data_IF_376694402209
#
_entry.id   IF_376694402209
#
_cell.length_a   1.000
_cell.length_b   1.000
_cell.length_c   1.000
_cell.angle_alpha   90.00
_cell.angle_beta   90.00
_cell.angle_gamma   90.00
#
_symmetry.space_group_name_H-M   'P 1'
#
loop_
_entity.id
_entity.type
_entity.pdbx_description
1 polymer ?
#
# COMPACT_ATOMS: atom_id res chain seq x y z
N UNK A 1 -7.50 14.40 13.22
CA UNK A 1 -6.26 14.86 13.70
C UNK A 1 -5.06 15.96 12.90
N UNK A 2 -5.64 17.16 13.06
CA UNK A 2 -4.50 18.14 12.54
C UNK A 2 -3.03 18.32 13.90
N UNK A 3 -2.61 18.27 12.75
CA UNK A 3 -0.97 18.83 13.42
C UNK A 3 -0.75 20.06 13.26
N UNK A 4 -0.68 20.98 14.03
CA UNK A 4 -0.20 22.79 14.08
C UNK A 4 1.17 22.41 14.20
N UNK A 5 2.22 22.65 12.60
CA UNK A 5 3.40 23.07 13.00
C UNK A 5 3.19 24.73 12.27
N UNK A 6 3.86 24.95 13.27
CA UNK A 6 3.86 26.96 12.98
C UNK A 6 3.90 27.51 11.57
N UNK A 7 2.98 27.99 11.15
CA UNK A 7 2.87 28.37 9.44
C UNK A 7 2.32 27.51 8.70
N UNK A 8 1.81 26.40 8.78
CA UNK A 8 1.41 25.14 7.85
C UNK A 8 0.24 24.67 8.48
N UNK A 9 -1.03 24.58 7.64
CA UNK A 9 -2.31 23.95 7.95
C UNK A 9 -1.97 22.39 7.33
N UNK A 10 -1.30 21.46 7.90
CA UNK A 10 -1.24 20.03 7.79
C UNK A 10 -2.42 19.62 8.35
N UNK A 11 -2.75 18.36 6.94
CA UNK A 11 -3.90 17.49 7.77
C UNK A 11 -2.92 15.98 7.80
N UNK A 12 -3.67 15.29 8.59
CA UNK A 12 -2.96 14.18 8.54
C UNK A 12 -4.04 13.04 7.60
N UNK A 13 -3.49 12.14 6.59
CA UNK A 13 -4.17 11.41 5.86
C UNK A 13 -4.63 9.84 6.32
N UNK A 14 -5.42 9.25 7.05
CA UNK A 14 -5.27 8.17 7.85
C UNK A 14 -5.88 7.15 6.78
N UNK A 15 -4.50 6.35 5.80
CA UNK A 15 -5.26 5.10 4.97
C UNK A 15 -5.79 3.73 5.85
N UNK A 16 -7.68 4.05 5.55
CA UNK A 16 -8.49 2.84 6.51
C UNK A 16 -8.55 1.67 5.65
N UNK A 17 -8.55 1.56 3.89
CA UNK A 17 -8.95 0.65 2.92
C UNK A 17 -7.62 -0.56 3.29
N UNK A 18 -8.49 -1.71 3.91
CA UNK A 18 -8.26 -2.97 3.93
C UNK A 18 -8.60 -3.86 3.16
N UNK A 19 -7.67 -4.43 1.92
CA UNK A 19 -8.21 -5.26 1.10
C UNK A 19 -7.82 -6.17 0.90
N UNK A 20 -8.56 -7.45 1.37
CA UNK A 20 -7.77 -8.74 1.07
C UNK A 20 -7.46 -9.20 -0.75
N UNK A 21 -6.59 -8.41 -1.20
CA UNK A 21 -6.57 -8.28 -2.85
C UNK A 21 -5.02 -9.70 -2.83
N UNK A 22 -3.90 -10.06 -1.30
CA UNK A 22 -2.79 -10.66 -1.74
C UNK A 22 -3.48 -11.67 -2.41
N UNK A 23 -2.79 -12.45 -3.25
CA UNK A 23 -2.57 -14.50 -3.75
C UNK A 23 -1.95 -14.80 -2.90
N UNK A 24 -1.68 -15.26 -1.93
CA UNK A 24 -0.48 -15.87 -0.80
C UNK A 24 -0.09 -16.94 -1.58
N UNK A 25 -0.81 -17.44 -2.43
CA UNK A 25 -0.45 -18.69 -3.04
C UNK A 25 0.59 -18.32 -4.29
N UNK A 26 0.50 -17.21 -4.87
CA UNK A 26 1.47 -17.08 -6.26
C UNK A 26 2.33 -15.43 -5.47
N UNK A 27 2.00 -15.54 -4.47
CA UNK A 27 3.00 -14.64 -3.59
C UNK A 27 4.10 -15.29 -2.75
N UNK A 28 5.52 -14.82 -2.64
CA UNK A 28 6.28 -15.56 -2.11
C UNK A 28 6.37 -14.70 -0.34
N UNK A 29 5.85 -15.57 0.38
CA UNK A 29 5.09 -15.15 1.84
C UNK A 29 6.24 -16.09 2.71
N UNK A 30 7.06 -15.05 3.83
CA UNK A 30 8.10 -15.61 4.99
C UNK A 30 7.00 -16.00 5.63
N UNK A 31 7.21 -16.72 6.44
CA UNK A 31 6.08 -16.81 7.79
C UNK A 31 6.97 -16.65 8.86
N UNK A 32 6.11 -16.64 10.03
CA UNK A 32 6.88 -16.58 11.51
C UNK A 32 6.95 -18.32 11.73
N UNK A 33 7.67 -18.46 12.51
CA UNK A 33 8.31 -20.37 12.77
C UNK A 33 7.04 -20.60 13.73
N UNK A 34 6.32 -20.26 14.23
CA UNK A 34 5.59 -20.48 15.06
C UNK A 34 3.97 -19.91 14.91
N UNK A 35 3.79 -19.18 13.46
CA UNK A 35 2.22 -18.79 13.15
C UNK A 35 2.26 -18.58 12.17
N UNK A 36 0.97 -18.73 11.27
CA UNK A 36 0.99 -18.61 9.90
C UNK A 36 0.38 -17.21 9.83
N UNK A 37 1.22 -16.64 10.50
CA UNK A 37 0.91 -14.90 10.18
C UNK A 37 2.27 -14.42 9.20
N UNK A 38 1.69 -13.87 8.56
CA UNK A 38 3.06 -13.33 6.87
C UNK A 38 3.94 -12.60 7.53
N UNK A 39 5.52 -12.55 7.79
CA UNK A 39 6.46 -11.81 8.41
C UNK A 39 6.79 -10.42 7.62
N UNK A 40 6.86 -11.09 6.28
CA UNK A 40 7.33 -10.21 5.14
C UNK A 40 6.82 -11.12 4.08
N UNK A 41 6.52 -10.71 2.66
CA UNK A 41 6.29 -10.57 1.30
C UNK A 41 7.45 -10.24 0.54
N UNK A 42 8.32 -10.94 0.07
CA UNK A 42 8.97 -11.01 -0.90
C UNK A 42 8.69 -10.55 -2.67
N UNK A 43 7.79 -11.83 -3.22
CA UNK A 43 7.04 -11.19 -4.22
C UNK A 43 5.63 -10.95 -3.67
N UNK A 44 5.08 -10.50 -4.89
CA UNK A 44 3.28 -9.71 -4.37
C UNK A 44 2.97 -10.40 -5.97
N UNK A 45 2.10 -10.81 -5.35
CA UNK A 45 0.52 -10.98 -6.42
C UNK A 45 -0.63 -10.96 -6.01
N UNK A 46 -1.17 -9.32 -6.55
CA UNK A 46 -2.26 -9.17 -6.37
C UNK A 46 -3.59 -9.54 -7.02
N UNK A 47 -4.75 -9.78 -6.85
CA UNK A 47 -5.61 -9.74 -7.67
C UNK A 47 -6.04 -8.25 -7.53
N UNK A 48 -6.07 -8.20 -8.93
CA UNK A 48 -6.66 -6.14 -9.28
C UNK A 48 -7.75 -6.07 -9.83
N UNK A 49 -8.80 -7.05 -9.81
CA UNK A 49 -9.82 -6.75 -9.67
C UNK A 49 -10.50 -6.32 -8.19
N UNK A 50 -10.01 -6.21 -7.34
CA UNK A 50 -10.36 -5.83 -6.37
C UNK A 50 -9.73 -4.78 -5.75
N UNK A 51 -9.53 -4.44 -6.89
CA UNK A 51 -8.30 -2.76 -6.78
C UNK A 51 -9.30 -1.54 -7.77
N UNK A 52 -10.28 -2.27 -7.97
CA UNK A 52 -10.56 -1.23 -9.28
C UNK A 52 -11.15 -0.16 -8.52
N UNK A 53 -11.07 1.27 -8.62
CA UNK A 53 -11.49 2.66 -8.21
C UNK A 53 -10.55 2.77 -6.78
N UNK A 54 -9.60 2.38 -6.70
CA UNK A 54 -9.24 2.24 -4.90
C UNK A 54 -7.44 3.07 -5.46
N UNK A 55 -7.17 4.09 -4.52
CA UNK A 55 -6.05 4.81 -4.71
C UNK A 55 -5.31 4.83 -3.99
N UNK A 56 -5.12 4.51 -2.89
CA UNK A 56 -4.50 3.59 -1.53
C UNK A 56 -5.10 2.66 -0.69
N UNK A 57 -4.63 1.61 -0.25
CA UNK A 57 -5.13 1.00 0.51
C UNK A 57 -3.86 0.10 1.28
N UNK A 58 -4.21 -0.60 2.34
CA UNK A 58 -3.52 -1.73 3.14
C UNK A 58 -3.98 -2.81 2.50
N UNK A 59 -3.20 -3.86 3.49
CA UNK A 59 -3.79 -5.63 3.44
C UNK A 59 -3.49 -6.40 4.53
N UNK A 60 -4.05 -7.31 4.63
CA UNK A 60 -4.40 -7.36 5.82
C UNK A 60 -3.42 -8.32 6.62
N UNK A 61 -2.26 -8.73 6.07
CA UNK A 61 -1.12 -9.49 6.06
C UNK A 61 -0.02 -8.28 6.62
N UNK A 62 -0.17 -6.74 6.13
CA UNK A 62 0.74 -5.74 6.80
C UNK A 62 -0.16 -4.45 7.28
N UNK A 63 -0.60 -4.54 7.81
CA UNK A 63 -1.47 -3.39 7.79
C UNK A 63 -0.93 -1.94 8.72
N UNK A 64 0.27 -2.29 9.56
CA UNK A 64 1.14 -1.43 10.08
C UNK A 64 2.38 -0.95 9.38
N UNK A 65 2.49 -1.83 8.14
CA UNK A 65 4.01 -1.55 7.84
C UNK A 65 4.17 -0.96 6.66
N UNK A 66 2.69 -1.17 5.67
CA UNK A 66 3.16 -0.41 4.15
C UNK A 66 1.65 0.00 3.83
N UNK A 67 1.97 1.27 3.10
CA UNK A 67 0.78 1.92 2.75
C UNK A 67 1.07 1.26 0.82
N UNK A 68 -0.26 0.91 0.02
CA UNK A 68 0.17 0.42 -1.48
C UNK A 68 -0.94 1.20 -1.69
N UNK A 69 -0.40 1.71 -3.24
CA UNK A 69 -0.77 2.92 -3.89
C UNK A 69 -1.18 1.99 -5.62
N UNK A 70 -2.01 2.32 -5.96
CA UNK A 70 -2.12 2.04 -7.95
C UNK A 70 -1.16 3.35 -8.76
N UNK A 71 -1.36 2.62 -9.68
CA UNK A 71 -0.53 3.40 -10.64
C UNK A 71 -1.50 4.32 -11.33
N UNK A 72 -2.53 4.62 -11.16
CA UNK A 72 -3.37 5.95 -11.61
C UNK A 72 -3.19 6.94 -9.98
N UNK A 73 -3.19 6.56 -9.16
CA UNK A 73 -2.40 7.43 -7.83
C UNK A 73 -1.63 7.86 -8.09
N UNK A 74 -0.40 7.15 -8.11
CA UNK A 74 0.60 7.43 -8.68
C UNK A 74 1.35 8.30 -9.70
N UNK A 75 0.15 8.08 -10.42
CA UNK A 75 0.13 9.03 -12.16
C UNK A 75 -0.22 10.49 -11.60
N UNK A 76 -1.06 10.40 -11.11
CA UNK A 76 -1.65 11.41 -10.40
C UNK A 76 -0.98 12.72 -9.93
N UNK A 77 -0.02 11.86 -8.30
CA UNK A 77 1.07 12.40 -7.80
C UNK A 77 1.92 12.95 -8.38
N UNK A 78 2.51 12.47 -9.62
CA UNK A 78 3.86 12.65 -10.74
C UNK A 78 2.94 14.44 -11.70
N UNK A 79 2.06 13.89 -12.08
CA UNK A 79 1.19 14.94 -12.96
C UNK A 79 0.98 16.25 -12.03
N UNK A 80 0.33 16.30 -11.06
CA UNK A 80 0.65 17.77 -9.94
C UNK A 80 1.75 17.86 -9.36
N UNK A 81 3.37 17.19 -9.33
CA UNK A 81 4.54 16.95 -9.51
C UNK A 81 4.49 17.32 -7.79
N UNK A 82 3.96 16.58 -6.98
CA UNK A 82 3.81 16.49 -5.47
C UNK A 82 5.03 15.66 -5.36
N UNK A 83 5.96 16.36 -4.33
CA UNK A 83 7.50 15.68 -4.19
C UNK A 83 7.34 15.01 -2.52
N UNK A 84 8.50 14.30 -2.07
CA UNK A 84 8.06 13.58 -0.83
C UNK A 84 8.00 12.20 -0.84
N UNK A 85 7.71 11.75 -2.02
CA UNK A 85 6.77 10.45 -1.99
C UNK A 85 8.23 9.63 -2.65
N UNK A 86 8.37 8.88 -2.17
CA UNK A 86 9.30 7.36 -3.07
C UNK A 86 8.51 6.12 -3.22
N UNK A 87 8.09 5.88 -4.42
CA UNK A 87 7.56 4.51 -5.22
C UNK A 87 8.13 3.27 -5.40
N UNK A 88 8.12 2.17 -4.75
CA UNK A 88 8.51 1.16 -5.63
C UNK A 88 7.84 0.15 -6.50
N UNK A 89 8.06 -0.04 -7.79
CA UNK A 89 7.17 -0.70 -8.39
C UNK A 89 7.07 -2.69 -7.02
N UNK A 90 5.90 -3.18 -6.97
CA UNK A 90 6.17 -4.50 -6.30
C UNK A 90 5.56 -5.41 -7.39
N UNK A 91 4.80 -4.89 -8.14
CA UNK A 91 3.97 -6.01 -8.90
C UNK A 91 3.52 -5.17 -10.39
N UNK A 92 3.16 -6.59 -11.55
CA UNK A 92 2.78 -5.86 -12.54
C UNK A 92 2.56 -7.44 -13.11
N UNK A 93 1.51 -7.21 -14.39
CA UNK A 93 0.98 -8.84 -14.38
C UNK A 93 1.61 -9.22 -15.77
N UNK A 94 2.67 -8.81 -16.42
CA UNK A 94 3.71 -9.41 -16.84
C UNK A 94 3.75 -10.58 -17.14
#
# INVERSE_FOLDING_TARGET
MSIDVEDFNMKVLNISNIIGCLDEKKSECLYFKNSHKVMQIKKYSFDTNLLDNIALFKIPQLVRSYIFATDAFRERVLEEKLTGLKFTLLYSDE
#
